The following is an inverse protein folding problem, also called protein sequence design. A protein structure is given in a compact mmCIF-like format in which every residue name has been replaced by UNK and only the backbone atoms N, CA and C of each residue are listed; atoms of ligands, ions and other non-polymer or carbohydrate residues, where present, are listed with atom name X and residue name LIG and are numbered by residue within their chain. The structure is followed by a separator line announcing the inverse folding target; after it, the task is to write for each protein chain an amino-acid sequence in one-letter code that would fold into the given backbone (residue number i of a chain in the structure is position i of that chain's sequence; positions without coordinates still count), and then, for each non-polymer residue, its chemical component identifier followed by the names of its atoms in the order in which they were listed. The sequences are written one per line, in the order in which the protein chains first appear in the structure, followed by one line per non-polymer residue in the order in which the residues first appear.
data_IF_339216684942
#
_entry.id   IF_339216684942
#
_cell.length_a   1.000
_cell.length_b   1.000
_cell.length_c   1.000
_cell.angle_alpha   90.00
_cell.angle_beta   90.00
_cell.angle_gamma   90.00
#
_symmetry.space_group_name_H-M   'P 1'
#
loop_
_entity.id
_entity.type
_entity.pdbx_description
1 polymer ?
#
# COMPACT_ATOMS: atom_id res chain seq x y z
N UNK A 1 -0.40 13.32 28.04
CA UNK A 1 -0.46 13.07 26.67
C UNK A 1 0.49 13.22 25.89
N UNK A 2 1.65 13.15 25.62
CA UNK A 2 2.36 12.87 24.88
C UNK A 2 2.26 11.40 24.50
N UNK A 3 2.93 10.74 25.77
CA UNK A 3 2.81 9.35 25.26
C UNK A 3 1.63 8.40 25.04
N UNK A 4 0.60 8.89 24.65
CA UNK A 4 -0.97 8.50 24.10
C UNK A 4 -0.66 8.76 22.68
N UNK A 5 -0.20 9.95 22.38
CA UNK A 5 -0.01 10.17 20.99
C UNK A 5 1.15 9.74 20.10
N UNK A 6 2.35 9.12 20.73
CA UNK A 6 3.54 8.68 20.64
C UNK A 6 2.99 7.07 20.47
N UNK A 7 1.99 6.38 21.08
CA UNK A 7 1.90 5.38 21.17
C UNK A 7 1.44 5.08 19.86
N UNK A 8 0.40 5.51 18.99
CA UNK A 8 -0.86 5.78 18.89
C UNK A 8 -0.27 6.13 17.16
N UNK A 9 0.98 7.01 17.01
CA UNK A 9 1.71 7.46 16.06
C UNK A 9 2.89 6.38 15.45
N UNK A 10 3.54 5.62 16.63
CA UNK A 10 5.04 4.59 16.25
C UNK A 10 3.53 3.15 15.78
N UNK A 11 2.14 2.85 16.64
CA UNK A 11 1.37 1.61 15.86
C UNK A 11 1.34 2.02 15.05
N UNK A 12 0.88 3.33 13.92
CA UNK A 12 0.49 3.54 12.71
C UNK A 12 1.76 3.18 11.91
N UNK A 13 2.38 3.82 12.42
CA UNK A 13 4.14 3.43 11.87
C UNK A 13 4.36 2.03 11.27
N UNK A 14 3.98 1.31 12.17
CA UNK A 14 4.31 0.12 12.34
C UNK A 14 3.44 -1.03 11.50
N UNK A 15 1.87 -0.84 11.35
CA UNK A 15 0.97 -1.37 10.43
C UNK A 15 1.23 -0.73 8.90
N UNK A 16 1.73 0.66 8.73
CA UNK A 16 1.82 1.01 7.67
C UNK A 16 3.07 0.34 6.85
N UNK A 17 4.06 -0.13 7.31
CA UNK A 17 5.17 -0.51 7.55
C UNK A 17 4.96 -2.37 6.82
N UNK A 18 4.28 -2.82 7.62
CA UNK A 18 3.79 -4.07 7.48
C UNK A 18 2.46 -4.42 6.30
N UNK A 19 1.88 -3.70 6.10
CA UNK A 19 1.18 -3.40 4.80
C UNK A 19 2.02 -3.29 3.40
N UNK A 20 3.30 -2.66 3.66
CA UNK A 20 3.82 -2.19 2.51
C UNK A 20 4.60 -3.86 2.55
N UNK A 21 5.39 -4.20 3.23
CA UNK A 21 6.16 -5.85 2.98
C UNK A 21 5.12 -6.53 2.39
N UNK A 22 3.87 -6.84 2.94
CA UNK A 22 3.05 -8.38 2.03
C UNK A 22 2.68 -7.75 1.13
N UNK A 23 2.41 -6.44 0.19
CA UNK A 23 2.07 -6.09 -0.53
C UNK A 23 3.18 -6.29 -1.58
N UNK A 24 4.25 -6.39 -1.51
CA UNK A 24 5.62 -6.77 -1.93
C UNK A 24 5.58 -8.25 -2.36
N UNK A 25 5.18 -9.13 -1.10
CA UNK A 25 5.08 -10.41 -1.25
C UNK A 25 3.96 -10.85 -2.21
N UNK A 26 2.80 -10.19 -1.80
CA UNK A 26 1.54 -10.30 -2.78
C UNK A 26 1.90 -10.19 -4.56
N UNK A 27 2.46 -9.21 -4.54
CA UNK A 27 2.97 -8.98 -5.97
C UNK A 27 3.90 -10.08 -6.28
N UNK A 28 5.02 -10.41 -5.36
CA UNK A 28 5.63 -11.92 -5.88
C UNK A 28 4.93 -13.19 -6.51
N UNK A 29 3.56 -13.12 -5.31
CA UNK A 29 2.78 -14.72 -5.62
C UNK A 29 1.91 -14.80 -6.55
N UNK A 30 1.35 -13.17 -6.98
CA UNK A 30 0.30 -13.14 -7.89
C UNK A 30 0.95 -13.10 -9.58
N UNK A 31 2.42 -12.18 -9.76
CA UNK A 31 2.75 -11.91 -11.10
C UNK A 31 3.45 -12.92 -11.46
N UNK A 32 3.57 -13.62 -12.68
CA UNK A 32 4.76 -14.81 -13.40
C UNK A 32 6.19 -14.00 -13.10
N UNK A 33 6.66 -14.68 -13.21
CA UNK A 33 8.53 -14.47 -13.43
C UNK A 33 8.93 -13.14 -14.55
N UNK A 34 8.15 -13.35 -15.85
CA UNK A 34 7.91 -13.06 -16.59
C UNK A 34 7.88 -11.49 -16.84
N UNK A 35 6.66 -10.71 -15.65
CA UNK A 35 5.93 -9.81 -15.53
C UNK A 35 6.41 -9.06 -14.16
N UNK A 36 6.70 -9.85 -13.24
CA UNK A 36 6.88 -9.31 -11.70
C UNK A 36 7.75 -8.02 -11.62
N UNK A 37 8.80 -8.35 -11.91
CA UNK A 37 9.44 -7.17 -12.52
C UNK A 37 9.22 -5.58 -12.94
N UNK A 38 8.05 -5.91 -13.65
CA UNK A 38 7.32 -5.14 -14.51
C UNK A 38 6.44 -4.32 -13.38
N UNK A 39 5.62 -5.25 -12.80
CA UNK A 39 4.97 -5.33 -11.82
C UNK A 39 4.99 -4.46 -10.52
N UNK A 40 6.55 -4.62 -9.75
CA UNK A 40 6.93 -4.20 -8.53
C UNK A 40 7.68 -2.89 -9.16
N UNK A 41 7.94 -2.88 -10.41
CA UNK A 41 8.24 -1.61 -11.02
C UNK A 41 6.88 -0.33 -11.07
N UNK A 42 6.07 -0.77 -11.28
CA UNK A 42 5.12 0.24 -11.75
C UNK A 42 4.52 0.77 -9.74
N UNK A 43 4.42 -0.51 -9.46
CA UNK A 43 3.85 0.16 -8.00
C UNK A 43 5.16 0.60 -7.12
N UNK A 44 6.15 0.80 -7.06
CA UNK A 44 7.49 1.49 -6.61
C UNK A 44 6.75 2.96 -7.56
N UNK A 45 6.58 3.43 -8.50
CA UNK A 45 6.25 4.18 -9.37
C UNK A 45 5.38 5.27 -8.48
N UNK A 46 4.17 4.23 -8.66
CA UNK A 46 2.83 4.88 -7.66
C UNK A 46 3.31 5.51 -6.23
N UNK A 47 3.91 4.64 -5.37
CA UNK A 47 4.83 4.29 -4.39
C UNK A 47 5.52 6.31 -4.32
N UNK A 48 6.23 6.60 -5.18
CA UNK A 48 7.02 7.75 -5.46
C UNK A 48 6.17 9.05 -5.73
N UNK A 49 5.42 8.80 -6.40
CA UNK A 49 4.15 9.44 -7.05
C UNK A 49 3.43 10.31 -5.49
N UNK A 50 2.93 9.15 -4.46
CA UNK A 50 2.45 9.23 -3.34
C UNK A 50 3.47 10.30 -2.13
N UNK A 51 4.96 9.87 -2.41
CA UNK A 51 5.98 10.76 -1.77
C UNK A 51 6.03 12.34 -2.36
N UNK A 52 5.97 12.33 -3.52
CA UNK A 52 5.59 13.49 -4.55
C UNK A 52 4.66 14.46 -3.84
N UNK A 53 3.23 14.12 -3.69
CA UNK A 53 2.48 14.64 -3.28
C UNK A 53 2.64 15.06 -1.44
N UNK A 54 3.15 14.14 -0.80
CA UNK A 54 3.53 14.54 0.76
C UNK A 54 3.52 15.29 0.97
N UNK A 55 4.84 16.41 0.40
CA UNK A 55 4.86 17.80 1.46
C UNK A 55 3.66 18.55 0.67
N UNK A 56 3.05 18.73 -0.04
CA UNK A 56 2.07 19.66 -0.74
C UNK A 56 1.20 19.58 0.28
N UNK A 57 0.83 18.24 0.40
CA UNK A 57 -0.56 18.15 1.63
C UNK A 57 -0.28 18.58 2.83
N UNK A 58 1.09 18.33 3.48
CA UNK A 58 1.31 19.60 4.49
C UNK A 58 1.62 20.87 4.55
N UNK A 59 1.67 21.35 3.29
CA UNK A 59 1.96 23.38 2.83
C UNK A 59 0.29 23.05 2.72
N UNK A 60 -0.81 22.06 2.17
CA UNK A 60 -2.44 22.79 2.01
C UNK A 60 -2.40 22.73 3.85
N UNK A 61 -2.04 21.78 4.79
CA UNK A 61 -2.76 21.97 6.14
C UNK A 61 -1.95 23.30 6.62
N UNK A 62 -1.00 24.33 6.24
CA UNK A 62 -0.60 25.47 7.05
C UNK A 62 -1.61 26.37 6.90
N UNK A 63 -2.45 26.29 5.56
CA UNK A 63 -3.49 27.80 5.11
C UNK A 63 -5.01 27.21 5.44
N UNK A 64 -5.23 26.24 5.78
CA UNK A 64 -6.99 25.81 5.89
C UNK A 64 -6.85 24.93 7.53
N UNK A 65 -6.71 23.77 8.23
CA UNK A 65 -6.39 23.21 9.34
C UNK A 65 -5.25 22.30 9.94
N UNK A 66 -4.52 22.19 10.59
CA UNK A 66 -3.49 21.19 11.20
C UNK A 66 -4.63 19.91 11.48
N UNK A 67 -5.15 19.49 11.28
CA UNK A 67 -5.89 18.04 11.40
C UNK A 67 -5.55 17.63 9.94
N UNK A 68 -5.38 18.66 8.63
CA UNK A 68 -5.13 18.07 7.19
C UNK A 68 -4.33 16.76 7.21
N UNK A 69 -3.20 16.88 7.91
CA UNK A 69 -1.68 16.12 7.61
C UNK A 69 -1.93 14.50 8.14
N UNK A 70 -2.82 14.56 9.23
CA UNK A 70 -3.49 13.33 9.70
C UNK A 70 -5.13 12.98 8.99
N UNK A 71 -5.61 13.54 8.59
CA UNK A 71 -6.80 13.26 7.91
C UNK A 71 -6.94 12.11 6.85
N UNK A 72 -6.46 13.49 5.82
CA UNK A 72 -5.94 12.88 4.57
C UNK A 72 -5.48 11.39 4.15
N UNK A 73 -4.07 11.65 4.68
CA UNK A 73 -3.30 10.23 4.39
C UNK A 73 -3.63 9.03 5.37
N UNK A 74 -4.39 8.91 6.86
CA UNK A 74 -5.31 8.27 7.42
C UNK A 74 -6.59 7.66 6.60
N UNK A 75 -7.28 8.61 5.90
CA UNK A 75 -8.47 8.29 4.80
C UNK A 75 -8.45 7.45 3.87
N UNK A 76 -6.65 7.65 3.22
CA UNK A 76 -6.40 7.21 1.61
C UNK A 76 -5.93 5.37 2.77
N UNK A 77 -5.63 5.26 3.86
CA UNK A 77 -4.93 3.98 4.38
C UNK A 77 -6.53 3.02 4.72
N UNK A 78 -7.69 3.75 4.56
CA UNK A 78 -8.32 3.04 5.26
C UNK A 78 -9.17 2.57 3.91
N UNK A 79 -9.74 3.86 2.82
CA UNK A 79 -9.99 3.33 1.22
C UNK A 79 -8.80 1.90 0.75
N UNK A 80 -7.35 2.24 1.01
CA UNK A 80 -6.70 1.29 0.39
C UNK A 80 -6.71 -0.49 1.37
N UNK A 81 -7.17 -0.02 2.65
CA UNK A 81 -7.46 -1.78 3.34
C UNK A 81 -9.14 -2.03 3.02
N UNK A 82 -9.78 -1.51 2.51
CA UNK A 82 -11.24 -2.01 2.09
C UNK A 82 -11.09 -2.46 0.71
N UNK A 83 -10.01 -1.89 0.09
CA UNK A 83 -9.82 -2.54 -1.22
C UNK A 83 -8.88 -3.44 -1.59
N UNK A 84 -7.98 -4.06 -0.49
CA UNK A 84 -7.18 -5.18 0.05
C UNK A 84 -8.45 -6.21 -0.01
N UNK A 85 -9.47 -5.53 0.98
CA UNK A 85 -10.56 -7.33 0.87
C UNK A 85 -11.05 -7.47 -0.58
N UNK A 86 -11.07 -7.12 -1.64
CA UNK A 86 -11.30 -7.26 -2.98
C UNK A 86 -10.22 -8.21 -3.90
N UNK A 87 -9.02 -8.30 -3.06
CA UNK A 87 -7.94 -8.99 -3.61
C UNK A 87 -8.27 -10.59 -3.36
N UNK A 88 -8.51 -11.35 -4.05
CA UNK A 88 -8.07 -13.01 -4.01
C UNK A 88 -6.84 -12.96 -3.04
N UNK A 89 -7.32 -14.14 -2.51
CA UNK A 89 -7.00 -14.87 -1.57
C UNK A 89 -5.65 -15.86 -1.91
N UNK A 90 -4.24 -15.70 -2.23
CA UNK A 90 -3.63 -16.23 -2.55
C UNK A 90 -2.53 -17.46 -1.61
N UNK A 91 -3.20 -17.55 -0.29
CA UNK A 91 -2.66 -18.67 0.13
C UNK A 91 -2.52 -20.39 -0.01
N UNK A 92 -1.83 -20.76 -0.34
CA UNK A 92 -1.95 -22.38 -1.06
C UNK A 92 -1.90 -22.62 -1.93
N UNK A 93 -2.31 -21.30 -3.01
CA UNK A 93 -2.25 -21.72 -4.49
C UNK A 93 -0.60 -21.82 -4.94
N UNK A 94 -0.13 -21.81 -6.15
CA UNK A 94 1.08 -22.50 -6.69
C UNK A 94 1.20 -21.37 -7.46
N UNK A 95 2.45 -20.60 -7.28
CA UNK A 95 2.71 -19.05 -7.83
C UNK A 95 2.95 -19.77 -9.38
N UNK A 96 2.36 -18.71 -10.15
CA UNK A 96 2.31 -19.08 -11.98
C UNK A 96 3.55 -18.49 -12.04
N UNK A 97 4.15 -20.22 -12.88
CA UNK A 97 5.56 -19.95 -13.54
C UNK A 97 5.12 -19.06 -15.39
N UNK A 98 4.21 -19.24 -15.33
CA UNK A 98 3.40 -18.58 -17.34
C UNK A 98 2.28 -17.64 -16.52
N UNK A 99 2.43 -17.25 -18.04
CA UNK A 99 0.95 -16.03 -18.40
C UNK A 99 0.11 -16.71 -18.34
N UNK A 100 -0.38 -17.62 -18.66
CA UNK A 100 -1.59 -18.29 -18.92
C UNK A 100 -1.86 -19.08 -17.90
N UNK A 101 -0.70 -19.32 -16.84
CA UNK A 101 -1.35 -20.10 -14.83
C UNK A 101 -2.02 -18.14 -14.19
N UNK A 102 -1.13 -17.42 -15.03
CA UNK A 102 -1.46 -15.95 -14.16
C UNK A 102 -3.10 -15.67 -14.24
N UNK A 103 -3.18 -15.72 -15.78
CA UNK A 103 -4.82 -15.60 -16.22
C UNK A 103 -6.02 -16.08 -15.90
N UNK A 104 -5.45 -17.63 -15.34
CA UNK A 104 -6.96 -18.41 -14.97
C UNK A 104 -6.66 -17.56 -13.35
N UNK A 105 -5.95 -17.26 -12.28
CA UNK A 105 -6.05 -16.87 -10.90
C UNK A 105 -6.55 -15.71 -11.13
N UNK A 106 -7.01 -14.88 -12.42
CA UNK A 106 -7.20 -13.75 -11.86
C UNK A 106 -9.12 -13.71 -12.33
N UNK A 107 -9.31 -15.02 -13.25
CA UNK A 107 -10.53 -15.19 -13.13
C UNK A 107 -11.45 -15.98 -11.97
#
# INVERSE_FOLDING_TARGET
MVWLTIFFSMSGKFFNSASFDTVYIYTAEIFPTVVRNVAVGSSSTWARIGALVAPFIRQVADVTHHSVPMAVPGGLSIISGLLMLLLPETLGKKVPDTLEEGERFAK
#
